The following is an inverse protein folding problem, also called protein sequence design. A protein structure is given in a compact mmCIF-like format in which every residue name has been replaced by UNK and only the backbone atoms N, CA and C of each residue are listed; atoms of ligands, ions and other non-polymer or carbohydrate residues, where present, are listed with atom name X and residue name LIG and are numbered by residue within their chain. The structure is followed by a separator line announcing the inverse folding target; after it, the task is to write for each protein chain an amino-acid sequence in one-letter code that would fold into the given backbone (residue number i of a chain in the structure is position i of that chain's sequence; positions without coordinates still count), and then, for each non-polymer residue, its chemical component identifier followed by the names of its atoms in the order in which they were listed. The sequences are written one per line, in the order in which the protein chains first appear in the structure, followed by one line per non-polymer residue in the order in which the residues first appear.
data_IF_887327702075
#
_entry.id   IF_887327702075
#
_cell.length_a   1.000
_cell.length_b   1.000
_cell.length_c   1.000
_cell.angle_alpha   90.00
_cell.angle_beta   90.00
_cell.angle_gamma   90.00
#
_symmetry.space_group_name_H-M   'P 1'
#
loop_
_entity.id
_entity.type
_entity.pdbx_description
1 polymer ?
#
# COMPACT_ATOMS: atom_id res chain seq x y z
N UNK A 1 -4.98 -12.21 -2.62
CA UNK A 1 -5.72 -11.01 -3.86
C UNK A 1 -7.00 -10.84 -4.11
N UNK A 2 -7.64 -10.69 -2.98
CA UNK A 2 -9.25 -10.11 -3.13
C UNK A 2 -9.57 -9.31 -3.97
N UNK A 3 -9.75 -9.06 -5.13
CA UNK A 3 -10.00 -7.83 -6.15
C UNK A 3 -9.30 -6.97 -6.28
N UNK A 4 -8.34 -6.97 -6.05
CA UNK A 4 -7.19 -5.85 -5.32
C UNK A 4 -6.07 -5.37 -6.53
N UNK A 5 -6.22 -5.94 -7.47
CA UNK A 5 -5.07 -6.14 -8.57
C UNK A 5 -4.09 -6.66 -7.94
N UNK A 6 -2.80 -7.25 -8.71
CA UNK A 6 -0.98 -7.06 -8.67
C UNK A 6 -0.36 -6.26 -9.71
N UNK A 7 0.75 -6.12 -9.13
CA UNK A 7 1.72 -5.51 -10.09
C UNK A 7 2.87 -6.20 -10.14
N UNK A 8 4.20 -6.42 -11.13
CA UNK A 8 4.97 -7.09 -11.19
C UNK A 8 6.10 -6.46 -11.84
N UNK A 9 7.63 -6.58 -11.60
CA UNK A 9 8.60 -5.64 -12.29
C UNK A 9 9.61 -6.70 -12.68
N UNK A 10 10.24 -6.74 -13.42
CA UNK A 10 11.67 -7.62 -13.94
C UNK A 10 12.46 -7.42 -13.07
N UNK A 11 13.14 -7.74 -12.54
CA UNK A 11 14.59 -7.72 -11.82
C UNK A 11 15.72 -8.53 -12.75
N UNK A 12 16.56 -7.54 -13.31
CA UNK A 12 17.65 -8.20 -14.31
C UNK A 12 18.30 -9.43 -13.65
N UNK A 13 18.11 -10.76 -14.40
CA UNK A 13 19.02 -11.50 -13.74
C UNK A 13 18.75 -12.55 -12.64
N UNK A 14 17.58 -11.70 -12.01
CA UNK A 14 16.72 -12.99 -10.72
C UNK A 14 15.05 -12.69 -10.74
N UNK A 15 14.71 -12.45 -11.55
CA UNK A 15 13.15 -12.88 -11.46
C UNK A 15 12.34 -11.58 -11.75
N UNK A 16 11.30 -11.71 -11.01
CA UNK A 16 10.05 -10.20 -10.59
C UNK A 16 10.22 -10.05 -9.29
N UNK A 17 9.77 -8.68 -8.89
CA UNK A 17 9.17 -8.54 -7.67
C UNK A 17 7.69 -8.28 -7.98
N UNK A 18 6.85 -8.49 -6.78
CA UNK A 18 5.36 -8.82 -7.23
C UNK A 18 4.77 -7.63 -6.02
N UNK A 19 4.15 -7.01 -6.02
CA UNK A 19 3.35 -6.46 -5.26
C UNK A 19 1.94 -6.63 -5.27
N UNK A 20 1.19 -7.69 -4.19
CA UNK A 20 -0.23 -7.72 -4.03
C UNK A 20 -0.81 -8.34 -2.85
N UNK A 21 -1.84 -8.36 -2.75
CA UNK A 21 -2.57 -8.41 -1.20
C UNK A 21 -2.77 -9.64 -1.03
N UNK A 22 -1.82 -10.42 -0.69
CA UNK A 22 -1.66 -11.78 -0.33
C UNK A 22 -2.65 -12.47 0.82
N UNK A 23 -3.62 -11.51 1.18
CA UNK A 23 -4.76 -12.14 1.76
C UNK A 23 -6.16 -13.25 0.99
N UNK A 24 -6.97 -14.20 1.88
CA UNK A 24 -7.75 -15.00 0.82
C UNK A 24 -9.03 -13.98 1.16
N UNK A 25 -9.41 -12.72 2.06
CA UNK A 25 -10.78 -12.21 2.28
C UNK A 25 -9.64 -10.57 2.94
N UNK A 26 -10.60 -9.45 2.49
CA UNK A 26 -10.07 -8.05 2.72
C UNK A 26 -8.65 -7.60 2.41
N UNK A 27 -8.75 -6.00 2.36
CA UNK A 27 -7.54 -5.19 1.16
C UNK A 27 -6.80 -4.36 2.14
N UNK A 28 -6.39 -5.60 3.89
CA UNK A 28 -5.94 -4.39 4.52
C UNK A 28 -4.37 -4.57 4.68
N UNK A 29 -3.73 -5.45 3.69
CA UNK A 29 -2.31 -5.71 3.91
C UNK A 29 -1.56 -5.70 2.64
N UNK A 30 -1.11 -4.86 2.34
CA UNK A 30 -0.31 -4.83 0.59
C UNK A 30 1.43 -5.45 1.01
N UNK A 31 1.31 -6.56 0.29
CA UNK A 31 2.81 -7.51 0.14
C UNK A 31 3.75 -7.11 -0.52
N UNK A 32 5.01 -7.33 -0.67
CA UNK A 32 6.06 -7.30 -1.46
C UNK A 32 6.65 -8.66 -1.78
N UNK A 33 6.86 -9.02 -2.76
CA UNK A 33 6.89 -10.71 -2.87
C UNK A 33 8.56 -10.52 -4.06
N UNK A 34 9.74 -11.54 -4.04
CA UNK A 34 10.29 -11.79 -4.81
C UNK A 34 10.00 -13.17 -5.18
N UNK A 35 10.32 -13.49 -6.86
CA UNK A 35 10.41 -14.82 -7.40
C UNK A 35 11.87 -15.00 -8.08
N UNK A 36 12.40 -16.41 -8.35
CA UNK A 36 12.77 -16.74 -9.47
C UNK A 36 12.69 -16.55 -10.66
N UNK A 37 13.75 -16.78 -11.92
CA UNK A 37 13.45 -16.40 -12.77
C UNK A 37 12.46 -17.13 -13.35
N UNK A 38 12.55 -18.16 -12.76
CA UNK A 38 11.37 -19.42 -13.37
C UNK A 38 10.18 -19.23 -12.62
N UNK A 39 9.70 -18.18 -11.98
CA UNK A 39 8.55 -18.21 -11.02
C UNK A 39 8.00 -18.95 -10.00
N UNK A 40 9.10 -20.48 -9.86
CA UNK A 40 8.86 -21.05 -9.16
C UNK A 40 9.72 -20.76 -7.26
N UNK A 41 10.15 -20.06 -7.19
CA UNK A 41 10.49 -19.84 -5.68
C UNK A 41 9.86 -18.46 -5.02
N UNK A 42 9.04 -18.43 -4.37
CA UNK A 42 8.78 -17.56 -3.64
C UNK A 42 9.18 -16.98 -2.33
N UNK A 43 9.61 -15.86 -2.57
CA UNK A 43 9.93 -15.21 -1.28
C UNK A 43 9.54 -13.54 -0.16
N UNK A 44 8.68 -13.97 0.38
CA UNK A 44 7.86 -12.30 1.11
C UNK A 44 9.37 -11.69 1.17
N UNK A 45 9.03 -10.48 1.18
CA UNK A 45 9.65 -9.32 1.58
C UNK A 45 8.87 -8.83 2.47
N UNK A 46 9.47 -6.81 3.25
CA UNK A 46 8.90 -6.18 3.77
C UNK A 46 6.98 -6.04 3.60
N UNK A 47 6.33 -5.83 4.08
CA UNK A 47 4.79 -5.23 3.99
C UNK A 47 5.19 -4.19 3.63
N UNK A 48 4.05 -3.47 2.18
CA UNK A 48 4.35 -2.05 1.72
C UNK A 48 3.60 -1.10 2.19
N UNK A 49 2.30 -1.80 3.18
CA UNK A 49 1.64 -1.25 4.46
C UNK A 49 0.43 -2.17 4.78
N UNK A 50 -0.21 -1.84 5.95
CA UNK A 50 -0.87 -2.97 6.72
C UNK A 50 -1.98 -1.88 7.22
N UNK A 51 -2.84 -2.85 8.01
CA UNK A 51 -4.13 -2.37 8.55
C UNK A 51 -3.16 -2.68 9.73
N UNK A 52 -3.38 -1.30 11.16
CA UNK A 52 -2.82 -1.50 12.17
C UNK A 52 -3.65 -2.44 12.80
N UNK A 53 -4.81 -2.86 12.78
CA UNK A 53 -5.23 -3.98 13.46
C UNK A 53 -4.67 -5.65 12.17
N UNK A 54 -3.89 -6.49 12.55
CA UNK A 54 -3.32 -7.44 11.93
C UNK A 54 -4.44 -8.42 11.59
N UNK A 55 -5.62 -8.78 12.26
CA UNK A 55 -6.98 -9.16 11.82
C UNK A 55 -7.69 -8.58 10.88
N UNK A 56 -7.28 -7.11 10.57
CA UNK A 56 -8.15 -6.31 9.20
C UNK A 56 -9.58 -5.96 10.07
N UNK A 57 -9.52 -6.04 11.41
CA UNK A 57 -11.02 -5.45 11.58
C UNK A 57 -11.03 -4.14 11.67
N UNK A 58 -12.16 -3.91 11.17
CA UNK A 58 -13.24 -2.87 11.18
C UNK A 58 -13.01 -1.94 12.01
N UNK A 59 -12.10 -0.54 11.99
CA UNK A 59 -12.26 0.72 13.25
C UNK A 59 -13.66 1.52 13.10
N UNK A 60 -13.74 2.35 14.33
CA UNK A 60 -14.01 3.32 14.69
C UNK A 60 -14.35 4.36 13.76
N UNK A 61 -15.10 5.48 12.98
CA UNK A 61 -15.06 6.28 12.23
C UNK A 61 -13.75 7.71 12.84
N UNK A 62 -14.21 7.39 14.09
CA UNK A 62 -13.04 8.59 15.45
C UNK A 62 -11.71 8.12 15.02
N UNK A 63 -11.08 6.83 15.22
CA UNK A 63 -10.28 6.43 14.87
C UNK A 63 -9.61 6.57 13.54
N UNK A 64 -10.40 5.96 12.31
CA UNK A 64 -10.18 5.88 11.28
C UNK A 64 -9.95 7.53 10.67
N UNK A 65 -10.27 8.27 10.97
CA UNK A 65 -10.59 10.24 10.87
C UNK A 65 -8.92 10.53 11.45
N UNK A 66 -8.45 10.02 12.52
CA UNK A 66 -7.38 10.47 12.89
C UNK A 66 -6.05 9.89 12.07
N UNK A 67 -6.41 8.39 12.00
CA UNK A 67 -5.19 7.70 10.70
C UNK A 67 -4.76 8.16 9.57
N UNK A 68 -6.51 8.74 8.94
CA UNK A 68 -6.19 9.39 7.68
C UNK A 68 -5.91 11.38 7.58
N UNK A 69 -5.88 11.78 9.02
CA UNK A 69 -5.73 13.27 9.39
C UNK A 69 -4.09 13.07 9.62
N UNK A 70 -3.80 12.30 9.62
CA UNK A 70 -1.76 12.46 9.99
C UNK A 70 -1.57 12.12 8.47
N UNK A 71 -2.19 10.88 7.88
CA UNK A 71 -2.00 11.20 5.76
C UNK A 71 -2.06 12.44 5.48
N UNK A 72 -2.69 12.97 5.28
CA UNK A 72 -3.32 14.07 5.19
C UNK A 72 -2.22 15.43 5.33
N UNK A 73 -1.75 15.58 6.47
CA UNK A 73 -0.75 16.52 7.70
C UNK A 73 0.68 16.38 6.66
N UNK A 74 0.91 15.12 7.05
CA UNK A 74 2.11 14.59 5.93
C UNK A 74 2.32 14.68 5.02
N UNK A 75 1.03 14.66 3.75
CA UNK A 75 1.01 14.55 2.15
C UNK A 75 0.55 15.87 1.26
N UNK A 76 0.04 17.20 2.46
CA UNK A 76 -0.74 17.89 1.86
C UNK A 76 0.01 18.91 1.85
N UNK A 77 0.97 19.53 2.39
CA UNK A 77 1.84 20.38 2.32
C UNK A 77 1.34 21.51 3.21
N UNK A 78 2.08 22.44 3.67
CA UNK A 78 1.66 23.72 4.64
C UNK A 78 -0.17 24.56 4.30
N UNK A 79 0.11 24.88 3.11
CA UNK A 79 -1.17 25.25 2.29
C UNK A 79 -2.88 24.76 2.47
N UNK A 80 -1.98 23.39 2.61
CA UNK A 80 -3.77 22.59 2.87
C UNK A 80 -3.91 22.21 3.95
N UNK A 81 -3.55 22.75 5.34
CA UNK A 81 -3.27 21.68 6.55
C UNK A 81 -4.69 22.20 7.10
N UNK A 82 -4.75 24.41 6.29
CA UNK A 82 -6.55 24.44 7.45
C UNK A 82 -8.25 23.56 6.72
N UNK A 83 -7.48 23.05 6.01
CA UNK A 83 -9.01 22.30 5.11
C UNK A 83 -8.65 21.06 5.83
N UNK A 84 -8.26 20.28 6.75
CA UNK A 84 -8.00 18.70 7.19
C UNK A 84 -9.64 18.67 7.45
N UNK A 85 -10.48 19.38 8.71
CA UNK A 85 -11.46 19.39 8.81
C UNK A 85 -12.79 19.06 7.84
N UNK A 86 -12.47 20.17 6.68
CA UNK A 86 -13.09 19.75 5.72
C UNK A 86 -12.84 17.89 5.09
N UNK A 87 -11.88 18.33 4.89
CA UNK A 87 -11.31 16.93 3.81
C UNK A 87 -11.84 15.40 4.84
N UNK A 88 -11.61 15.77 6.01
CA UNK A 88 -11.89 14.20 7.08
C UNK A 88 -13.47 14.13 7.14
N UNK A 89 -14.16 15.07 7.27
CA UNK A 89 -16.26 15.35 6.71
C UNK A 89 -16.45 14.61 6.13
N UNK A 90 -15.85 14.26 4.63
CA UNK A 90 -16.06 13.78 3.35
C UNK A 90 -15.93 12.25 3.50
N UNK A 91 -15.05 11.56 4.46
CA UNK A 91 -14.54 10.34 4.35
C UNK A 91 -15.96 9.47 4.68
N UNK A 92 -16.38 9.02 5.47
CA UNK A 92 -17.55 8.52 6.25
C UNK A 92 -18.73 7.75 5.29
N UNK A 93 -18.65 8.15 3.74
CA UNK A 93 -19.59 8.04 2.89
C UNK A 93 -18.55 7.05 2.06
N UNK A 94 -17.15 7.14 1.94
CA UNK A 94 -16.51 6.85 0.92
C UNK A 94 -16.05 5.30 1.31
N UNK A 95 -15.25 5.00 2.68
CA UNK A 95 -14.70 4.36 3.38
C UNK A 95 -15.37 3.38 4.19
N UNK A 96 -16.32 3.71 4.93
CA UNK A 96 -16.90 3.22 5.62
C UNK A 96 -18.14 2.69 5.95
N UNK A 97 -18.55 1.54 6.23
CA UNK A 97 -19.86 0.93 6.61
C UNK A 97 -20.35 0.87 7.50
N UNK A 98 -21.70 0.06 8.27
CA UNK A 98 -22.46 0.01 9.13
C UNK A 98 -21.59 -0.43 10.31
N UNK A 99 -20.25 -1.14 10.09
CA UNK A 99 -19.61 -2.36 10.80
C UNK A 99 -18.37 -1.59 10.95
N UNK A 100 -17.96 -0.48 10.28
CA UNK A 100 -16.76 0.17 11.00
C UNK A 100 -16.28 0.79 9.29
N UNK A 101 -15.41 1.27 9.64
CA UNK A 101 -14.27 1.53 8.14
C UNK A 101 -13.16 0.92 8.13
N UNK A 102 -12.65 -0.06 6.93
CA UNK A 102 -11.75 -0.63 6.60
C UNK A 102 -10.42 -0.03 5.72
N UNK A 103 -9.36 -0.34 6.16
CA UNK A 103 -8.07 -0.11 5.31
C UNK A 103 -8.21 -1.10 4.50
N UNK A 104 -7.77 -0.61 3.24
CA UNK A 104 -7.65 -0.99 1.80
C UNK A 104 -6.31 -0.85 1.59
N UNK A 105 -5.48 -0.77 0.85
CA UNK A 105 -4.26 -1.23 -0.43
C UNK A 105 -4.50 -2.01 -1.54
N UNK A 106 -4.73 -1.03 -2.86
CA UNK A 106 -5.55 -1.25 -3.93
C UNK A 106 -4.85 -1.20 -4.44
N UNK A 107 -4.60 -1.50 -6.19
CA UNK A 107 -4.29 -1.15 -7.37
C UNK A 107 -2.96 -0.92 -7.31
N UNK A 108 -2.48 -1.92 -7.06
CA UNK A 108 -1.10 -1.42 -7.21
C UNK A 108 -0.45 -0.87 -8.76
N UNK A 109 0.58 -0.15 -9.12
CA UNK A 109 1.26 -0.19 -10.46
C UNK A 109 2.80 -0.06 -10.03
N UNK A 110 3.77 -0.84 -11.51
CA UNK A 110 5.59 -0.83 -10.50
C UNK A 110 5.98 -0.90 -12.18
N UNK A 111 7.14 0.40 -11.87
CA UNK A 111 7.78 0.28 -12.88
C UNK A 111 9.42 0.18 -12.28
N UNK A 112 10.65 -0.09 -13.03
CA UNK A 112 11.36 0.31 -12.92
C UNK A 112 12.34 1.48 -13.94
N UNK A 113 12.55 2.56 -13.05
CA UNK A 113 13.63 3.18 -14.47
C UNK A 113 14.94 3.03 -14.64
N UNK A 114 15.23 3.85 -15.79
CA UNK A 114 16.36 3.56 -15.99
C UNK A 114 17.98 3.43 -15.27
N UNK A 115 17.68 4.23 -14.44
CA UNK A 115 18.79 4.51 -12.94
C UNK A 115 18.73 3.21 -12.00
N UNK A 116 17.82 2.57 -12.13
CA UNK A 116 17.96 1.61 -11.72
C UNK A 116 16.49 1.44 -10.07
N UNK A 117 16.33 2.73 -10.18
CA UNK A 117 15.07 3.03 -9.56
C UNK A 117 14.14 1.76 -9.36
N UNK A 118 13.19 1.32 -8.30
CA UNK A 118 11.85 0.86 -8.02
C UNK A 118 10.82 1.79 -7.68
N UNK A 119 9.75 2.10 -8.53
CA UNK A 119 8.88 2.46 -8.07
C UNK A 119 7.35 2.37 -8.15
N UNK A 120 6.88 2.52 -6.90
CA UNK A 120 5.19 1.61 -7.01
C UNK A 120 4.31 2.43 -6.51
N UNK A 121 3.65 2.75 -6.85
CA UNK A 121 2.11 3.38 -6.56
C UNK A 121 0.96 2.61 -6.01
N UNK A 122 0.50 3.11 -5.10
CA UNK A 122 -0.55 2.23 -5.02
C UNK A 122 -2.06 2.97 -4.87
N UNK A 123 -3.25 2.78 -4.49
CA UNK A 123 -4.32 2.86 -4.00
C UNK A 123 -4.44 2.97 -2.18
N UNK A 124 -4.36 3.73 -1.04
CA UNK A 124 -4.08 4.03 0.04
C UNK A 124 -5.68 4.84 0.58
N UNK A 125 -6.46 3.22 1.60
CA UNK A 125 -8.04 4.04 2.23
C UNK A 125 -8.87 4.64 1.18
N UNK A 126 -8.92 3.82 -0.29
CA UNK A 126 -9.59 4.85 -1.01
C UNK A 126 -9.52 6.32 -1.17
N UNK A 127 -8.03 7.10 -0.40
CA UNK A 127 -8.48 8.22 -0.06
C UNK A 127 -7.12 8.84 -0.66
N UNK A 128 -5.87 8.32 -0.52
CA UNK A 128 -4.49 9.05 -1.17
C UNK A 128 -3.94 7.98 -1.85
N UNK A 129 -2.97 8.30 -3.07
CA UNK A 129 -2.25 7.76 -3.61
C UNK A 129 -0.93 7.64 -3.25
N UNK A 130 -0.46 6.04 -2.11
CA UNK A 130 0.60 6.34 -2.09
C UNK A 130 1.70 6.02 -3.17
N UNK A 131 3.23 6.49 -2.72
CA UNK A 131 4.42 6.37 -3.76
C UNK A 131 5.23 6.19 -2.76
N UNK A 132 5.53 4.76 -3.38
CA UNK A 132 6.98 4.43 -2.73
C UNK A 132 8.48 3.85 -3.84
N UNK A 133 9.41 4.07 -3.42
CA UNK A 133 10.97 3.96 -3.85
C UNK A 133 11.56 3.63 -3.05
N UNK A 134 12.36 2.26 -3.84
CA UNK A 134 14.09 1.78 -3.57
C UNK A 134 14.48 1.38 -4.74
N UNK A 135 15.70 1.29 -4.14
CA UNK A 135 17.04 0.58 -5.43
C UNK A 135 17.35 -1.00 -4.65
N UNK A 136 17.91 -1.56 -5.25
CA UNK A 136 18.69 -2.91 -5.27
C UNK A 136 19.36 -2.75 -4.26
N UNK A 137 19.92 -2.03 -3.60
CA UNK A 137 20.79 -2.03 -2.24
C UNK A 137 20.25 -2.15 -0.83
N UNK A 138 18.63 -1.67 -1.05
CA UNK A 138 17.76 -1.90 -0.05
C UNK A 138 17.24 -3.32 -0.63
N UNK A 139 16.91 -3.34 -1.75
CA UNK A 139 16.17 -4.60 -2.20
C UNK A 139 17.02 -6.10 -1.56
N UNK A 140 19.00 -5.60 -1.68
CA UNK A 140 19.54 -7.02 -1.09
C UNK A 140 19.47 -7.16 0.51
N UNK A 141 19.28 -5.73 1.49
CA UNK A 141 19.14 -6.15 2.66
C UNK A 141 18.13 -6.59 2.89
N UNK A 142 17.18 -7.02 2.59
CA UNK A 142 15.60 -7.35 2.69
C UNK A 142 16.08 -8.93 2.09
N UNK A 143 16.82 -9.29 1.12
CA UNK A 143 16.80 -10.71 0.68
C UNK A 143 18.29 -11.61 1.35
N UNK A 144 18.58 -10.86 2.69
CA UNK A 144 19.71 -11.26 3.67
C UNK A 144 19.02 -12.46 4.79
#
# INVERSE_FOLDING_TARGET
NPNSSLAAVGVPGKGLLVALNDLREGRFKLSLYSTDEQMKVWRPLPDLDKSPDPLGTPFSLEAYKEVIGQGFRASSGALRQPMEAEFLSNLDQRVCAPQGCDFEYEYPYFIRSPDGLYHLVYSWNNTFIKHVSFNEAWLAEQLL
#
